data_IF_880896304928
#
_entry.id   IF_880896304928
#
_cell.length_a   1.000
_cell.length_b   1.000
_cell.length_c   1.000
_cell.angle_alpha   90.00
_cell.angle_beta   90.00
_cell.angle_gamma   90.00
#
_symmetry.space_group_name_H-M   'P 1'
#
loop_
_entity.id
_entity.type
_entity.pdbx_description
1 polymer ?
#
# COMPACT_ATOMS: atom_id res chain seq x y z
N UNK A 1 -1.74 -1.61 24.42
CA UNK A 1 -0.17 -1.01 23.72
C UNK A 1 0.02 0.03 24.13
N UNK A 2 1.58 0.22 23.80
CA UNK A 2 1.87 1.43 24.11
C UNK A 2 1.09 2.91 23.65
N UNK A 3 0.68 4.04 24.17
CA UNK A 3 0.57 5.38 23.92
C UNK A 3 1.16 5.35 22.33
N UNK A 4 1.00 4.78 20.89
CA UNK A 4 0.77 5.64 19.47
C UNK A 4 0.24 6.92 19.57
N UNK A 5 0.64 7.65 18.92
CA UNK A 5 -0.06 8.97 18.02
C UNK A 5 0.87 8.82 16.59
N UNK A 6 -0.17 8.60 15.08
CA UNK A 6 0.27 8.66 14.20
C UNK A 6 -0.73 10.15 13.25
N UNK A 7 -0.09 10.87 12.95
CA UNK A 7 -0.31 11.69 12.15
C UNK A 7 0.46 12.12 10.94
N UNK A 8 -0.91 11.60 9.74
CA UNK A 8 -0.95 11.30 8.71
C UNK A 8 -0.48 12.98 7.80
N UNK A 9 0.05 13.37 7.32
CA UNK A 9 0.35 14.81 6.85
C UNK A 9 0.08 14.85 5.03
N UNK A 10 -0.84 15.47 4.58
CA UNK A 10 -1.55 15.12 3.12
C UNK A 10 -1.16 15.95 2.22
N UNK A 11 -0.06 15.28 1.16
CA UNK A 11 -0.09 16.31 0.48
C UNK A 11 -1.32 15.87 -0.71
N UNK A 12 -1.87 17.04 -1.33
CA UNK A 12 -2.53 16.80 -2.65
C UNK A 12 -2.06 16.86 -4.08
N UNK A 13 -2.03 15.67 -4.11
CA UNK A 13 -2.06 15.67 -6.00
C UNK A 13 -2.78 15.56 -7.06
N UNK A 14 -2.89 16.67 -7.79
CA UNK A 14 -3.75 16.77 -8.77
C UNK A 14 -3.79 16.51 -9.77
N UNK A 15 -2.13 16.26 -10.36
CA UNK A 15 -2.07 15.98 -11.72
C UNK A 15 -0.45 15.09 -11.67
N UNK A 16 -0.17 14.21 -12.31
CA UNK A 16 1.16 13.46 -12.63
C UNK A 16 1.35 13.76 -13.75
N UNK A 17 2.93 13.80 -14.09
CA UNK A 17 3.82 14.49 -15.37
C UNK A 17 5.37 13.75 -15.33
N UNK A 18 5.42 12.99 -16.29
CA UNK A 18 7.00 13.07 -16.57
C UNK A 18 7.63 14.47 -16.59
N UNK A 19 8.91 14.67 -16.15
CA UNK A 19 9.73 15.63 -16.06
C UNK A 19 11.21 15.21 -16.35
N UNK A 20 12.29 16.26 -16.05
CA UNK A 20 13.50 16.34 -15.96
C UNK A 20 14.21 16.11 -14.27
N UNK A 21 12.79 16.31 -13.37
CA UNK A 21 13.10 16.07 -12.21
C UNK A 21 11.90 15.06 -11.35
N UNK A 22 11.93 14.46 -10.09
CA UNK A 22 11.04 14.32 -9.34
C UNK A 22 10.96 14.99 -8.45
N UNK A 23 9.61 16.01 -8.41
CA UNK A 23 9.45 17.00 -6.82
C UNK A 23 8.18 16.73 -7.49
N UNK A 24 7.24 17.78 -6.68
CA UNK A 24 6.05 18.64 -6.37
C UNK A 24 5.96 19.91 -6.28
N UNK A 25 5.05 20.27 -7.24
CA UNK A 25 5.07 22.16 -7.69
C UNK A 25 3.44 22.03 -8.10
N UNK A 26 3.05 22.88 -7.46
CA UNK A 26 1.77 23.45 -6.98
C UNK A 26 0.92 22.18 -7.47
N UNK A 27 0.93 21.14 -6.74
CA UNK A 27 -0.22 20.15 -6.62
C UNK A 27 0.11 18.92 -7.93
N UNK A 28 1.22 19.26 -8.58
CA UNK A 28 1.48 18.73 -9.85
C UNK A 28 2.46 17.93 -8.95
N UNK A 29 3.14 16.55 -9.64
CA UNK A 29 3.29 15.49 -9.29
C UNK A 29 4.72 15.07 -10.22
N UNK A 30 5.78 15.64 -10.49
CA UNK A 30 6.75 15.02 -11.60
C UNK A 30 7.59 14.20 -11.17
N UNK A 31 7.73 13.50 -12.44
CA UNK A 31 8.75 12.24 -12.17
C UNK A 31 9.71 11.97 -13.10
N UNK A 32 10.86 11.73 -12.58
CA UNK A 32 11.97 11.59 -13.58
C UNK A 32 12.31 10.06 -14.26
N UNK A 33 10.89 9.72 -14.91
CA UNK A 33 11.59 8.50 -15.72
C UNK A 33 12.42 7.87 -15.85
N UNK A 34 13.49 8.18 -16.12
CA UNK A 34 15.04 7.31 -16.11
C UNK A 34 15.44 6.97 -14.78
N UNK A 35 15.55 8.25 -14.10
CA UNK A 35 15.88 7.82 -12.58
C UNK A 35 15.11 6.64 -11.97
N UNK A 36 13.79 6.90 -12.10
CA UNK A 36 12.56 6.23 -11.52
C UNK A 36 13.54 4.34 -11.89
N UNK A 37 13.46 4.40 -13.35
CA UNK A 37 13.26 3.12 -13.81
C UNK A 37 15.01 2.87 -13.68
N UNK A 38 16.17 3.54 -13.22
CA UNK A 38 17.55 3.19 -12.66
C UNK A 38 16.84 2.54 -11.31
N UNK A 39 16.52 3.24 -10.29
CA UNK A 39 16.52 3.14 -9.16
C UNK A 39 15.80 1.60 -9.25
N UNK A 40 14.76 1.61 -9.81
CA UNK A 40 14.19 0.08 -9.71
C UNK A 40 14.63 -1.43 -10.35
N UNK A 41 15.92 -0.99 -11.26
CA UNK A 41 17.05 -2.24 -11.66
C UNK A 41 17.40 -3.02 -10.54
N UNK A 42 17.09 -4.60 -11.66
CA UNK A 42 17.15 -5.70 -10.64
C UNK A 42 17.87 -6.70 -11.51
N UNK A 43 19.40 -7.48 -11.76
CA UNK A 43 19.51 -8.06 -12.32
C UNK A 43 18.84 -9.26 -13.17
N UNK A 44 17.61 -9.68 -12.46
CA UNK A 44 16.70 -10.53 -12.60
C UNK A 44 15.37 -10.09 -13.67
N UNK A 45 15.50 -8.60 -14.14
CA UNK A 45 14.57 -8.02 -14.86
C UNK A 45 15.48 -7.70 -15.52
N UNK A 46 14.39 -8.06 -17.24
CA UNK A 46 15.50 -7.43 -18.33
C UNK A 46 14.53 -6.49 -18.71
N UNK A 47 13.66 -5.83 -18.60
CA UNK A 47 12.87 -4.86 -18.89
C UNK A 47 11.72 -3.99 -17.95
N UNK A 48 12.38 -2.39 -17.54
CA UNK A 48 11.54 -2.18 -16.66
C UNK A 48 11.28 -0.55 -17.61
N UNK A 49 9.85 -0.41 -17.52
CA UNK A 49 9.24 0.68 -17.96
C UNK A 49 8.18 1.39 -16.70
N UNK A 50 8.12 2.23 -17.38
CA UNK A 50 6.80 3.20 -16.11
C UNK A 50 6.29 3.72 -17.05
N UNK A 51 4.64 4.44 -17.05
CA UNK A 51 3.64 5.23 -17.78
C UNK A 51 3.12 5.64 -16.80
N UNK A 52 1.97 6.89 -17.18
CA UNK A 52 1.33 7.38 -16.10
C UNK A 52 0.01 7.53 -16.76
N UNK A 53 -1.12 7.32 -16.29
CA UNK A 53 -2.45 7.17 -16.52
C UNK A 53 -3.41 7.99 -15.52
N UNK A 54 -3.80 9.29 -16.33
CA UNK A 54 -4.55 10.20 -14.79
C UNK A 54 -6.10 9.82 -15.68
N UNK A 55 -7.09 10.25 -14.38
CA UNK A 55 -8.45 10.11 -14.65
C UNK A 55 -8.68 11.06 -15.75
N UNK A 56 -9.58 10.30 -16.30
CA UNK A 56 -10.38 10.51 -17.61
C UNK A 56 -9.95 10.22 -18.96
N UNK A 57 -8.87 9.96 -18.86
CA UNK A 57 -7.93 9.30 -19.76
C UNK A 57 -8.37 8.11 -20.70
N UNK A 58 -8.28 7.85 -22.26
CA UNK A 58 -8.96 7.22 -22.82
C UNK A 58 -8.00 5.38 -22.38
N UNK A 59 -7.90 5.22 -21.55
CA UNK A 59 -6.49 4.12 -21.03
C UNK A 59 -7.08 3.00 -20.18
N UNK A 60 -6.57 1.74 -19.99
CA UNK A 60 -6.72 0.63 -19.31
C UNK A 60 -5.85 0.07 -19.01
N UNK A 61 -5.27 0.34 -17.26
CA UNK A 61 -4.21 -0.56 -17.10
C UNK A 61 -4.64 -2.23 -16.71
N UNK A 62 -3.84 -2.63 -17.42
CA UNK A 62 -4.08 -4.32 -17.58
C UNK A 62 -3.04 -5.30 -17.48
N UNK A 63 -2.83 -6.40 -16.58
CA UNK A 63 -3.24 -6.95 -15.86
C UNK A 63 -2.71 -6.27 -14.38
N UNK A 64 -3.34 -5.42 -13.43
CA UNK A 64 -2.88 -4.81 -11.80
C UNK A 64 -2.48 -6.19 -11.44
N UNK A 65 -1.36 -6.13 -10.24
CA UNK A 65 -1.15 -6.61 -9.18
C UNK A 65 -1.41 -5.99 -8.04
N UNK A 66 -0.61 -4.75 -8.19
CA UNK A 66 -1.29 -4.18 -6.35
C UNK A 66 -1.25 -2.64 -6.77
N UNK A 67 -1.38 -2.04 -5.84
CA UNK A 67 -2.11 -0.69 -5.94
C UNK A 67 -1.33 -0.18 -4.76
N UNK A 68 -0.50 1.40 -4.60
CA UNK A 68 0.26 1.40 -3.51
C UNK A 68 -0.03 3.16 -3.88
N UNK A 69 -0.39 3.70 -2.05
CA UNK A 69 -0.46 5.06 -1.97
C UNK A 69 1.01 5.40 -1.46
N UNK A 70 1.47 6.36 -2.19
CA UNK A 70 3.37 6.76 -1.94
C UNK A 70 3.12 7.34 -0.75
N UNK A 71 3.88 6.83 0.56
CA UNK A 71 4.15 7.43 1.91
C UNK A 71 5.19 7.06 2.68
N UNK A 72 5.73 8.29 3.14
CA UNK A 72 7.19 8.13 3.83
C UNK A 72 7.34 8.90 5.30
N UNK A 73 7.29 8.67 6.40
CA UNK A 73 8.25 8.70 7.74
C UNK A 73 8.68 10.34 7.04
N UNK A 74 8.34 11.53 8.08
CA UNK A 74 8.84 12.72 7.60
C UNK A 74 10.45 12.72 8.71
N UNK A 75 10.50 11.39 9.56
CA UNK A 75 11.98 11.61 10.36
C UNK A 75 12.76 11.26 9.23
N UNK A 76 14.12 11.44 9.82
CA UNK A 76 15.41 11.60 9.22
C UNK A 76 15.81 9.91 8.68
N UNK A 77 15.21 8.82 8.87
CA UNK A 77 15.53 7.94 8.45
C UNK A 77 14.94 7.51 6.99
N UNK A 78 13.96 8.04 6.58
CA UNK A 78 12.64 8.23 5.53
C UNK A 78 12.34 6.79 5.68
N UNK A 79 11.99 6.15 6.70
CA UNK A 79 11.28 4.85 6.48
C UNK A 79 10.28 4.85 5.54
N UNK A 80 9.92 3.51 4.85
CA UNK A 80 8.27 3.65 4.10
C UNK A 80 8.48 2.35 4.35
N UNK A 81 6.88 1.59 4.36
CA UNK A 81 6.83 0.03 4.51
C UNK A 81 7.68 -0.85 5.36
N UNK A 82 7.63 -0.90 6.68
CA UNK A 82 8.33 -1.28 7.28
C UNK A 82 8.86 -2.84 7.15
N UNK A 83 10.29 -2.95 7.29
CA UNK A 83 10.41 -4.64 6.65
C UNK A 83 11.24 -4.44 5.32
N UNK A 84 10.67 -3.62 4.32
CA UNK A 84 11.10 -3.72 3.08
C UNK A 84 12.05 -2.20 2.78
N UNK A 85 11.61 -1.26 3.42
CA UNK A 85 12.34 0.08 2.85
C UNK A 85 12.61 1.18 4.11
N UNK A 86 12.46 0.16 5.48
CA UNK A 86 12.07 0.84 6.57
C UNK A 86 12.12 -0.01 7.63
N UNK A 87 12.53 0.59 9.03
CA UNK A 87 12.81 -0.72 10.40
C UNK A 87 11.15 -0.80 10.97
N UNK A 88 11.40 -1.26 11.38
CA UNK A 88 10.09 -1.67 12.37
C UNK A 88 9.55 -0.84 13.17
N UNK A 89 10.79 -0.33 14.10
CA UNK A 89 10.79 0.45 15.23
C UNK A 89 9.86 1.98 14.89
N UNK A 90 9.02 2.28 15.15
CA UNK A 90 8.52 3.75 15.05
C UNK A 90 7.52 3.55 13.57
N UNK A 91 6.99 2.26 13.39
CA UNK A 91 5.66 2.03 12.65
C UNK A 91 4.72 2.81 13.46
N UNK A 92 3.54 3.26 12.91
CA UNK A 92 2.17 3.47 13.49
C UNK A 92 2.36 4.64 15.07
N UNK A 93 3.45 5.36 14.63
CA UNK A 93 4.03 6.35 15.66
C UNK A 93 4.65 7.39 14.89
N UNK A 94 4.27 8.33 15.23
CA UNK A 94 5.17 10.46 14.16
C UNK A 94 3.95 10.44 13.34
N UNK A 95 5.04 10.97 12.66
CA UNK A 95 4.68 11.51 11.15
C UNK A 95 4.84 10.92 10.17
N UNK A 96 3.36 10.67 9.23
CA UNK A 96 4.09 10.20 7.97
C UNK A 96 3.53 10.87 7.14
N UNK A 97 3.72 11.42 5.84
CA UNK A 97 3.54 11.91 4.47
C UNK A 97 3.04 11.05 3.75
N UNK A 98 2.17 11.89 3.14
CA UNK A 98 1.10 10.77 2.31
C UNK A 98 0.74 11.50 0.71
N UNK A 99 1.15 11.24 -0.33
CA UNK A 99 1.00 11.64 -1.89
C UNK A 99 -0.83 11.33 -1.87
N UNK A 100 -1.64 12.04 -1.74
CA UNK A 100 -2.59 11.95 -1.64
C UNK A 100 -3.52 12.10 -3.02
N UNK A 101 -4.43 11.27 -3.78
CA UNK A 101 -5.12 11.69 -5.23
C UNK A 101 -3.81 10.83 -6.50
N UNK A 102 -2.57 10.22 -5.97
CA UNK A 102 -1.97 9.24 -6.71
C UNK A 102 -1.56 7.75 -6.20
N UNK A 103 -1.30 7.27 -7.04
CA UNK A 103 -1.44 5.47 -6.63
C UNK A 103 0.12 5.22 -7.52
N UNK A 104 0.70 4.73 -7.04
CA UNK A 104 1.86 3.39 -7.94
C UNK A 104 1.09 1.86 -8.10
N UNK A 105 1.17 1.42 -9.42
CA UNK A 105 0.32 0.44 -10.04
C UNK A 105 1.30 -0.20 -10.59
N UNK A 106 1.50 -1.82 -9.69
CA UNK A 106 2.58 -2.75 -10.57
C UNK A 106 1.60 -3.91 -11.64
N UNK A 107 1.41 -3.32 -12.95
CA UNK A 107 0.73 -4.05 -14.06
C UNK A 107 2.00 -5.03 -14.50
N UNK A 108 1.96 -5.96 -15.31
CA UNK A 108 2.24 -6.71 -16.32
C UNK A 108 2.11 -8.68 -15.78
N UNK A 109 2.20 -9.44 -17.15
CA UNK A 109 1.45 -10.67 -16.98
C UNK A 109 2.70 -11.74 -16.11
N UNK A 110 2.13 -12.23 -14.98
CA UNK A 110 3.08 -13.18 -14.01
C UNK A 110 2.80 -14.45 -14.56
N UNK A 111 1.49 -15.25 -14.28
CA UNK A 111 0.75 -16.23 -14.39
C UNK A 111 -0.46 -16.44 -15.10
N UNK A 112 -0.78 -17.16 -16.35
CA UNK A 112 -2.59 -17.43 -16.81
C UNK A 112 -2.55 -16.47 -17.28
N UNK A 113 -4.35 -16.54 -17.18
CA UNK A 113 -4.78 -15.31 -17.62
C UNK A 113 -5.00 -14.68 -16.10
N UNK A 114 -5.22 -13.25 -15.58
CA UNK A 114 -5.14 -12.54 -14.56
C UNK A 114 -6.11 -11.24 -14.61
N UNK A 115 -7.10 -10.95 -14.11
CA UNK A 115 -7.79 -10.16 -14.18
C UNK A 115 -8.24 -8.91 -13.90
N UNK A 116 -7.14 -8.62 -13.17
CA UNK A 116 -6.96 -7.30 -12.48
C UNK A 116 -6.98 -6.33 -13.43
N UNK A 117 -7.78 -4.93 -13.35
CA UNK A 117 -8.05 -3.94 -14.66
C UNK A 117 -8.52 -3.09 -13.67
N UNK A 118 -8.04 -1.54 -14.53
CA UNK A 118 -8.48 -0.11 -13.94
C UNK A 118 -8.75 0.33 -15.42
N UNK A 119 -9.96 0.68 -15.54
CA UNK A 119 -10.95 1.50 -16.50
C UNK A 119 -10.15 3.20 -16.32
N UNK A 120 -9.64 3.91 -16.95
CA UNK A 120 -9.15 5.33 -16.76
C UNK A 120 -10.41 6.57 -16.96
N UNK A 121 -11.64 6.04 -17.70
CA UNK A 121 -12.76 6.31 -18.72
C UNK A 121 -13.71 5.88 -18.94
N UNK A 122 -14.75 6.26 -19.20
CA UNK A 122 -16.02 4.94 -19.21
C UNK A 122 -17.00 4.86 -17.61
N UNK A 123 -17.63 3.64 -18.02
CA UNK A 123 -18.81 3.17 -16.72
C UNK A 123 -17.48 2.53 -15.50
N UNK A 124 -16.68 2.18 -16.15
CA UNK A 124 -15.81 1.06 -15.18
C UNK A 124 -15.54 2.29 -14.09
N UNK A 125 -14.90 3.46 -14.58
CA UNK A 125 -14.96 4.24 -12.95
C UNK A 125 -15.53 4.66 -12.17
N UNK A 126 -16.96 4.47 -12.69
CA UNK A 126 -17.53 4.38 -11.27
C UNK A 126 -17.64 3.54 -10.22
N UNK A 127 -16.56 2.66 -10.32
CA UNK A 127 -16.95 1.55 -9.46
C UNK A 127 -15.34 0.83 -8.91
N UNK A 128 -14.48 2.02 -9.58
CA UNK A 128 -13.21 1.80 -9.56
C UNK A 128 -12.65 2.62 -8.53
N UNK A 129 -12.51 2.73 -7.25
CA UNK A 129 -11.86 3.51 -7.21
C UNK A 129 -10.22 4.44 -7.56
N UNK A 130 -9.78 3.28 -7.54
CA UNK A 130 -8.22 3.76 -8.88
C UNK A 130 -8.30 4.55 -9.89
N UNK A 131 -9.08 4.50 -10.57
CA UNK A 131 -9.84 5.31 -11.48
C UNK A 131 -9.87 6.59 -11.60
N UNK A 132 -9.79 6.57 -10.01
CA UNK A 132 -10.10 8.39 -9.71
C UNK A 132 -8.82 9.23 -9.24
N UNK A 133 -7.46 8.68 -9.33
CA UNK A 133 -6.34 8.55 -9.33
C UNK A 133 -5.25 8.48 -10.28
N UNK A 134 -4.18 9.91 -10.35
CA UNK A 134 -3.12 9.52 -11.02
C UNK A 134 -2.47 8.64 -10.72
N UNK A 135 -2.11 7.68 -11.73
CA UNK A 135 -1.75 6.43 -11.71
C UNK A 135 -0.34 6.35 -12.36
N UNK A 136 0.53 6.12 -11.33
CA UNK A 136 2.09 5.45 -12.12
C UNK A 136 2.46 4.37 -12.12
N UNK A 137 1.91 4.18 -13.27
CA UNK A 137 2.17 2.37 -13.74
C UNK A 137 3.58 2.24 -13.82
N UNK A 138 3.67 0.70 -12.65
CA UNK A 138 5.24 -0.18 -12.80
C UNK A 138 5.53 -1.09 -13.98
N UNK A 139 5.75 -1.41 -14.84
CA UNK A 139 5.95 -2.37 -15.86
C UNK A 139 6.88 -3.20 -15.82
N UNK A 140 7.17 -4.36 -15.15
CA UNK A 140 8.86 -5.16 -15.23
C UNK A 140 8.66 -6.45 -15.55
N UNK A 141 9.32 -6.62 -16.74
CA UNK A 141 9.62 -8.26 -17.60
C UNK A 141 10.61 -8.60 -16.73
N UNK A 142 10.43 -10.40 -16.40
CA UNK A 142 11.43 -11.00 -16.25
C UNK A 142 12.50 -11.29 -17.13
N UNK A 143 14.04 -11.42 -16.56
CA UNK A 143 14.79 -12.52 -17.60
C UNK A 143 14.47 -14.26 -17.76
N UNK A 144 15.05 -14.49 -18.79
CA UNK A 144 14.41 -16.32 -19.24
C UNK A 144 14.69 -16.89 -18.02
N UNK A 145 13.81 -18.32 -17.04
CA UNK A 145 13.68 -18.98 -16.54
C UNK A 145 13.41 -18.60 -15.30
N UNK A 146 13.03 -17.42 -15.12
CA UNK A 146 12.71 -16.80 -13.05
C UNK A 146 11.15 -17.47 -12.92
N UNK A 147 11.19 -17.92 -12.23
CA UNK A 147 9.92 -18.46 -11.58
C UNK A 147 8.38 -17.51 -11.43
N UNK A 148 7.42 -17.83 -11.73
CA UNK A 148 6.70 -16.81 -11.13
C UNK A 148 6.54 -16.41 -10.20
N UNK A 149 6.45 -17.22 -8.80
CA UNK A 149 6.73 -16.56 -7.50
C UNK A 149 7.84 -15.95 -7.40
N UNK A 150 8.53 -16.05 -8.30
CA UNK A 150 9.94 -14.87 -7.78
C UNK A 150 9.82 -13.79 -9.07
N UNK A 151 9.23 -13.51 -9.91
CA UNK A 151 8.23 -12.92 -10.82
C UNK A 151 7.71 -11.59 -10.25
N UNK A 152 6.67 -12.24 -9.57
CA UNK A 152 6.08 -11.67 -8.30
C UNK A 152 6.42 -10.68 -7.52
N UNK A 153 7.46 -11.30 -6.78
CA UNK A 153 8.32 -10.92 -5.96
C UNK A 153 8.79 -9.92 -6.30
N UNK A 154 9.57 -10.07 -7.36
CA UNK A 154 10.87 -8.89 -8.37
C UNK A 154 9.66 -7.67 -8.42
N UNK A 155 8.58 -7.41 -8.82
CA UNK A 155 7.47 -6.85 -9.16
C UNK A 155 7.13 -5.85 -8.26
N UNK A 156 6.74 -6.63 -6.52
CA UNK A 156 6.08 -6.12 -5.93
C UNK A 156 7.22 -5.13 -5.21
N UNK A 157 8.57 -5.85 -5.15
CA UNK A 157 9.70 -5.18 -4.50
C UNK A 157 9.89 -3.74 -5.73
N UNK A 158 9.87 -3.83 -7.15
CA UNK A 158 9.90 -2.27 -8.04
C UNK A 158 8.51 -2.12 -7.27
N UNK A 159 7.00 -2.13 -7.37
CA UNK A 159 6.35 -1.17 -6.21
C UNK A 159 6.26 -0.87 -5.25
N UNK A 160 7.06 -1.47 -4.36
CA UNK A 160 7.59 -0.76 -3.16
C UNK A 160 8.50 0.36 -3.44
N UNK A 161 9.63 -0.04 -4.00
CA UNK A 161 10.07 0.61 -4.38
C UNK A 161 9.77 2.21 -4.90
N UNK A 162 9.32 1.54 -5.77
CA UNK A 162 8.44 2.89 -6.54
C UNK A 162 7.83 4.11 -5.90
N UNK A 163 6.95 3.64 -4.95
CA UNK A 163 6.12 4.10 -4.26
C UNK A 163 7.26 4.80 -2.93
N UNK A 164 8.23 4.35 -2.72
CA UNK A 164 8.67 5.07 -1.66
C UNK A 164 9.89 6.15 -2.47
N UNK A 165 10.54 6.42 -3.92
CA UNK A 165 11.34 6.70 -4.46
C UNK A 165 10.32 8.11 -4.76
N UNK A 166 8.78 7.88 -4.94
CA UNK A 166 8.06 8.89 -5.45
C UNK A 166 7.62 9.72 -4.24
N UNK A 167 7.53 8.79 -2.80
CA UNK A 167 7.21 9.71 -1.81
C UNK A 167 8.10 10.27 -1.09
N UNK A 168 9.44 10.39 -1.19
CA UNK A 168 10.47 11.40 -0.93
C UNK A 168 10.51 12.94 -1.54
N UNK A 169 9.88 12.68 -2.66
CA UNK A 169 9.37 14.05 -3.21
C UNK A 169 8.27 15.19 -2.13
N UNK A 170 7.90 14.25 -1.09
CA UNK A 170 7.00 14.67 -0.10
C UNK A 170 7.83 15.71 1.31
N UNK A 171 9.11 15.08 1.22
CA UNK A 171 9.92 15.26 2.81
C UNK A 171 9.91 17.20 2.61
N UNK A 172 10.27 17.97 1.49
CA UNK A 172 10.67 19.58 1.58
C UNK A 172 8.86 19.98 1.84
N UNK A 173 8.17 19.38 1.36
CA UNK A 173 6.92 19.81 0.84
C UNK A 173 5.92 19.71 1.94
N UNK A 174 5.44 21.42 2.54
CA UNK A 174 4.45 21.49 4.11
C UNK A 174 3.16 21.12 2.85
N UNK A 175 2.59 20.75 4.57
CA UNK A 175 0.58 20.42 4.15
C UNK A 175 0.15 21.03 5.58
N UNK A 176 -0.97 21.54 5.29
CA UNK A 176 -2.03 21.78 6.90
C UNK A 176 -2.82 20.65 6.75
N UNK A 177 -3.32 19.95 6.06
CA UNK A 177 -4.19 18.78 5.99
C UNK A 177 -3.30 17.40 6.39
N UNK A 178 -4.17 17.31 7.73
CA UNK A 178 -3.67 16.37 8.47
C UNK A 178 -4.49 15.14 8.83
N UNK A 179 -4.51 13.52 9.41
CA UNK A 179 -5.20 13.25 9.75
C UNK A 179 -4.63 12.54 11.04
N UNK A 180 -5.16 12.44 12.26
CA UNK A 180 -4.49 12.26 13.75
C UNK A 180 -5.35 10.77 14.70
N UNK A 181 -4.14 10.09 14.26
CA UNK A 181 -4.67 8.88 14.96
C UNK A 181 -4.30 8.56 16.29
N UNK A 182 -5.00 8.54 16.88
CA UNK A 182 -4.61 7.75 18.79
C UNK A 182 -5.59 7.31 19.50
N UNK A 183 -5.17 6.26 20.09
CA UNK A 183 -6.07 5.26 20.97
C UNK A 183 -6.16 6.32 22.12
N UNK A 184 -7.26 7.15 22.49
CA UNK A 184 -6.89 8.10 23.56
C UNK A 184 -7.66 7.27 25.13
N UNK A 185 -7.03 7.37 26.17
CA UNK A 185 -8.01 7.02 27.11
C UNK A 185 -9.25 6.56 27.14
N UNK A 186 -9.53 5.18 27.46
CA UNK A 186 -10.67 4.34 26.93
C UNK A 186 -11.86 4.97 27.88
N UNK A 187 -13.12 5.12 27.77
CA UNK A 187 -14.24 5.33 29.00
C UNK A 187 -14.87 4.16 29.48
N UNK A 188 -14.98 4.49 30.88
CA UNK A 188 -15.52 3.29 31.24
C UNK A 188 -16.57 1.90 30.91
N UNK A 189 -17.84 3.29 30.28
CA UNK A 189 -18.66 2.81 30.34
C UNK A 189 -19.58 2.64 28.89
N UNK A 190 -18.44 2.40 27.77
CA UNK A 190 -18.61 2.29 26.19
C UNK A 190 -18.00 0.58 26.15
N UNK A 191 -18.88 0.09 25.38
CA UNK A 191 -18.38 -1.24 24.45
C UNK A 191 -17.28 -1.10 24.10
N UNK A 192 -15.98 -2.15 24.76
CA UNK A 192 -14.78 -2.48 23.81
C UNK A 192 -15.21 -3.40 22.48
N UNK A 193 -14.32 -2.67 22.07
CA UNK A 193 -14.29 -3.25 20.32
C UNK A 193 -12.76 -4.00 19.90
N UNK A 194 -12.43 -5.17 19.34
CA UNK A 194 -11.86 -5.32 18.85
C UNK A 194 -12.10 -6.08 17.11
N UNK A 195 -10.78 -5.35 16.19
CA UNK A 195 -11.25 -5.60 15.36
C UNK A 195 -10.44 -6.59 14.51
N UNK A 196 -11.13 -7.67 14.77
CA UNK A 196 -10.49 -9.46 13.94
C UNK A 196 -9.82 -8.80 12.33
N UNK A 197 -9.07 -8.75 11.79
CA UNK A 197 -8.84 -8.06 10.69
C UNK A 197 -8.00 -9.91 9.55
N UNK A 198 -8.74 -10.39 8.90
CA UNK A 198 -8.77 -11.49 8.72
C UNK A 198 -7.42 -11.15 6.97
N UNK A 199 -6.18 -11.78 6.79
CA UNK A 199 -5.49 -11.08 6.02
C UNK A 199 -5.23 -12.73 5.26
N UNK A 200 -5.37 -12.44 4.11
CA UNK A 200 -4.86 -13.48 2.97
C UNK A 200 -3.85 -14.06 3.10
N UNK A 201 -3.43 -15.45 3.62
CA UNK A 201 -2.11 -16.23 3.50
C UNK A 201 -2.28 -17.57 2.88
N UNK A 202 -2.72 -17.46 1.82
CA UNK A 202 -3.17 -18.51 1.09
C UNK A 202 -2.06 -19.37 0.11
N UNK A 203 -0.45 -18.87 -0.27
CA UNK A 203 0.35 -19.57 -0.81
C UNK A 203 -0.21 -19.26 -2.58
N UNK A 204 0.77 -19.05 -3.50
CA UNK A 204 0.46 -19.39 -4.73
C UNK A 204 0.25 -18.17 -5.22
N UNK A 205 1.22 -17.07 -4.86
CA UNK A 205 0.40 -15.67 -4.81
C UNK A 205 -0.29 -14.87 -4.60
N UNK A 206 -0.82 -15.69 -3.01
CA UNK A 206 -1.84 -15.02 -2.35
C UNK A 206 -1.79 -14.66 -1.24
N UNK A 207 -0.42 -14.47 -1.29
CA UNK A 207 0.52 -13.75 0.50
C UNK A 207 0.51 -12.26 0.54
N UNK A 208 -0.02 -12.09 1.89
CA UNK A 208 0.23 -10.42 2.52
C UNK A 208 1.14 -10.49 3.37
N UNK A 209 2.25 -9.42 3.51
CA UNK A 209 3.24 -9.47 3.70
C UNK A 209 3.07 -8.73 5.17
N UNK A 210 3.10 -8.57 6.38
CA UNK A 210 3.45 -8.34 7.50
C UNK A 210 4.83 -7.93 8.05
N UNK A 211 5.11 -6.72 7.73
CA UNK A 211 6.70 -6.38 8.40
C UNK A 211 7.83 -7.07 7.75
N UNK A 212 7.12 -7.18 6.25
CA UNK A 212 7.58 -7.74 5.06
C UNK A 212 8.25 -9.61 5.49
N UNK A 213 7.22 -9.91 6.64
CA UNK A 213 6.96 -11.34 6.63
C UNK A 213 6.20 -11.67 5.80
N UNK A 214 6.26 -12.98 5.27
CA UNK A 214 4.73 -13.65 4.90
C UNK A 214 3.94 -14.08 6.00
N UNK A 215 2.26 -13.52 5.58
CA UNK A 215 1.52 -13.60 6.95
C UNK A 215 1.41 -15.12 7.27
N UNK A 216 1.76 -16.47 6.19
CA UNK A 216 1.63 -17.50 6.69
C UNK A 216 2.20 -18.04 7.56
N UNK A 217 3.46 -17.43 7.97
CA UNK A 217 4.76 -17.80 8.88
C UNK A 217 3.99 -17.13 10.57
N UNK A 218 2.67 -16.07 10.77
CA UNK A 218 2.89 -15.30 11.45
C UNK A 218 1.20 -15.90 12.30
N UNK A 219 1.13 -15.95 13.82
CA UNK A 219 0.26 -16.55 14.35
C UNK A 219 -0.48 -15.23 14.50
N UNK A 220 -1.90 -15.47 14.77
CA UNK A 220 -2.54 -13.98 15.00
C UNK A 220 -2.14 -13.51 16.13
N UNK A 221 -2.14 -11.72 15.83
CA UNK A 221 -1.16 -11.23 16.67
C UNK A 221 -1.99 -9.57 16.55
N UNK A 222 -1.62 -9.31 17.90
CA UNK A 222 -1.88 -7.74 18.29
C UNK A 222 -1.72 -6.68 17.53
N UNK A 223 -2.11 -6.31 16.44
CA UNK A 223 -1.53 -4.82 16.29
C UNK A 223 -2.10 -4.07 16.69
N UNK A 224 -1.32 -2.41 17.00
CA UNK A 224 -1.95 -1.07 16.94
C UNK A 224 -2.34 -0.99 15.91
N UNK A 225 -3.78 -0.27 15.55
CA UNK A 225 -4.56 0.53 14.51
C UNK A 225 -3.59 0.71 13.35
N UNK A 226 -2.61 1.95 13.88
CA UNK A 226 -2.14 3.28 13.49
C UNK A 226 -0.22 2.31 12.28
N UNK A 227 -0.53 0.90 12.94
CA UNK A 227 0.78 0.14 12.11
C UNK A 227 0.15 -0.48 10.72
N UNK A 228 -1.46 -0.72 10.52
CA UNK A 228 -1.62 -0.94 9.29
C UNK A 228 -1.79 0.43 8.65
N UNK A 229 -2.37 1.10 9.11
CA UNK A 229 -2.28 2.85 8.50
C UNK A 229 -0.74 3.59 8.25
N UNK A 230 0.11 2.70 8.83
CA UNK A 230 1.45 3.37 8.56
C UNK A 230 2.40 2.20 7.64
N UNK A 231 1.30 1.50 6.63
CA UNK A 231 2.16 0.60 5.62
C UNK A 231 2.65 -0.66 6.24
N UNK A 232 2.29 -1.36 7.25
CA UNK A 232 2.97 -2.17 8.14
C UNK A 232 2.50 -3.83 6.82
N UNK A 233 1.56 -3.21 6.32
CA UNK A 233 1.29 -4.72 5.96
C UNK A 233 1.15 -4.62 4.34
N UNK A 234 2.08 -5.21 3.26
CA UNK A 234 1.71 -5.30 1.70
C UNK A 234 1.19 -6.08 1.21
N UNK A 235 0.64 -6.11 0.24
CA UNK A 235 -0.11 -7.04 -0.76
C UNK A 235 0.81 -7.99 -1.67
N UNK A 236 0.73 -9.23 -1.96
CA UNK A 236 1.72 -10.26 -2.69
C UNK A 236 0.50 -10.95 -3.56
N UNK A 237 -0.90 -10.55 -3.31
CA UNK A 237 -2.09 -11.15 -4.22
C UNK A 237 -2.32 -10.97 -5.49
N UNK A 238 -1.74 -11.77 -6.01
CA UNK A 238 -1.55 -11.11 -8.12
C UNK A 238 -2.37 -11.91 -8.72
N UNK A 239 -3.23 -13.09 -7.82
CA UNK A 239 -4.30 -13.91 -9.19
C UNK A 239 -5.37 -13.42 -9.44
N UNK A 240 -6.30 -13.54 -8.18
CA UNK A 240 -7.72 -12.88 -8.45
C UNK A 240 -8.35 -11.46 -7.62
N UNK A 241 -8.85 -10.60 -8.79
CA UNK A 241 -8.67 -9.16 -8.57
C UNK A 241 -9.85 -8.65 -7.47
N UNK A 242 -11.10 -9.55 -7.57
CA UNK A 242 -12.17 -9.44 -6.94
C UNK A 242 -11.88 -9.82 -5.35
N UNK A 243 -10.78 -10.53 -5.11
CA UNK A 243 -10.99 -11.50 -3.56
C UNK A 243 -10.26 -10.80 -2.91
N UNK A 244 -8.94 -9.58 -3.38
CA UNK A 244 -7.96 -9.63 -2.30
C UNK A 244 -8.02 -8.08 -1.95
N UNK A 245 -7.16 -7.63 -1.09
CA UNK A 245 -6.66 -5.97 -0.47
C UNK A 245 -5.57 -5.45 -1.12
N UNK A 246 -5.58 -4.75 -2.15
CA UNK A 246 -4.45 -4.10 -2.23
C UNK A 246 -3.60 -3.03 -1.11
N UNK A 247 -2.27 -2.91 -1.35
CA UNK A 247 -1.45 -1.96 -0.40
C UNK A 247 -1.89 -0.93 -0.18
N UNK A 248 -2.90 -0.13 -1.02
CA UNK A 248 -3.76 1.19 -0.94
C UNK A 248 -4.85 0.73 0.37
N UNK A 249 -5.65 -0.23 -0.15
CA UNK A 249 -6.82 -0.55 0.45
C UNK A 249 -6.26 -1.06 1.84
N UNK A 250 -5.14 -1.77 2.33
CA UNK A 250 -4.57 -1.76 3.63
C UNK A 250 -4.01 -0.52 4.00
N UNK A 251 -3.29 0.16 3.43
CA UNK A 251 -3.11 1.47 3.57
C UNK A 251 -4.45 2.64 4.04
N UNK A 252 -5.63 2.58 3.62
CA UNK A 252 -6.65 3.55 3.89
C UNK A 252 -7.67 2.36 4.52
N UNK A 253 -7.21 1.59 5.27
CA UNK A 253 -8.37 0.76 5.50
C UNK A 253 -9.81 1.39 5.91
N UNK A 254 -10.91 1.39 5.30
CA UNK A 254 -12.33 1.98 5.83
C UNK A 254 -12.44 1.98 7.57
N UNK A 255 -12.42 0.51 7.58
CA UNK A 255 -13.01 -0.51 9.22
C UNK A 255 -12.07 0.90 9.86
N UNK A 256 -10.28 0.49 9.87
CA UNK A 256 -9.76 0.96 10.46
C UNK A 256 -10.29 2.61 11.18
N UNK A 257 -10.19 3.27 9.90
CA UNK A 257 -10.89 4.74 10.35
C UNK A 257 -12.63 5.05 10.84
N UNK A 258 -13.09 4.39 10.46
CA UNK A 258 -14.48 4.16 10.65
C UNK A 258 -14.17 3.88 12.29
N UNK A 259 -13.43 3.20 12.92
CA UNK A 259 -13.54 2.83 14.44
C UNK A 259 -12.86 3.72 15.21
N UNK A 260 -11.81 4.61 14.61
CA UNK A 260 -11.30 5.62 15.07
C UNK A 260 -12.23 6.79 15.40
N UNK A 261 -12.98 6.97 14.53
CA UNK A 261 -13.87 8.10 14.20
C UNK A 261 -15.20 7.60 15.66
N UNK A 262 -15.46 6.70 15.85
CA UNK A 262 -16.40 6.37 17.19
C UNK A 262 -15.77 5.84 18.45
N UNK A 263 -14.25 6.07 18.11
CA UNK A 263 -14.24 6.14 19.56
C UNK A 263 -13.70 6.49 20.59
N UNK A 264 -14.51 6.59 22.06
CA UNK A 264 -15.08 7.27 22.61
C UNK A 264 -15.92 7.98 22.56
N UNK A 265 -17.06 7.67 21.80
CA UNK A 265 -18.37 8.38 21.24
C UNK A 265 -18.95 7.47 21.91
N UNK A 266 -19.04 6.59 21.32
CA UNK A 266 -20.39 4.88 21.34
C UNK A 266 -19.55 3.63 21.48
N UNK A 267 -18.54 3.80 20.97
CA UNK A 267 -17.39 2.51 21.38
C UNK A 267 -16.24 2.55 21.80
N UNK A 268 -15.71 1.51 22.32
CA UNK A 268 -14.50 2.17 22.69
C UNK A 268 -13.36 1.53 21.89
N UNK A 269 -12.56 1.72 20.88
CA UNK A 269 -11.34 0.61 20.04
C UNK A 269 -10.65 0.31 20.38
N UNK A 270 -10.15 -0.92 20.70
CA UNK A 270 -9.07 -1.13 21.49
C UNK A 270 -7.80 -2.10 20.61
N UNK A 271 -8.15 -1.79 19.36
CA UNK A 271 -6.95 -2.56 18.61
C UNK A 271 -7.45 -3.39 17.85
N UNK A 272 -6.64 -4.08 16.83
CA UNK A 272 -6.60 -4.90 15.99
C UNK A 272 -6.02 -6.20 16.05
N UNK A 273 -7.06 -6.86 15.54
CA UNK A 273 -6.35 -8.59 15.92
C UNK A 273 -5.77 -9.31 14.40
N UNK A 274 -4.91 -9.11 13.81
CA UNK A 274 -4.15 -9.31 12.72
C UNK A 274 -4.71 -11.17 12.44
N UNK A 275 -5.36 -12.15 11.68
CA UNK A 275 -5.32 -13.26 11.54
C UNK A 275 -5.30 -13.31 10.17
N UNK A 276 -4.11 -14.56 10.06
CA UNK A 276 -4.03 -14.98 8.72
C UNK A 276 -4.69 -16.46 8.26
N UNK A 277 -5.43 -16.42 6.75
CA UNK A 277 -6.31 -17.16 6.73
C UNK A 277 -5.24 -17.86 5.49
N UNK A 278 -5.13 -19.28 6.13
CA UNK A 278 -4.32 -19.88 5.73
C UNK A 278 -4.97 -21.45 5.55
N UNK A 279 -4.87 -22.07 3.85
CA UNK A 279 -6.00 -22.71 3.58
C UNK A 279 -5.35 -24.61 4.28
N UNK A 280 -4.83 -24.88 5.01
CA UNK A 280 -3.95 -26.14 5.29
C UNK A 280 -5.08 -26.62 6.27
N UNK A 281 -5.29 -28.10 5.97
CA UNK A 281 -6.40 -28.35 6.57
C UNK A 281 -5.85 -29.33 7.81
N UNK A 282 -4.07 -29.52 7.82
CA UNK A 282 -3.80 -30.41 8.91
C UNK A 282 -3.20 -28.95 9.79
N UNK A 283 -3.62 -27.52 9.72
CA UNK A 283 -3.54 -26.94 10.58
C UNK A 283 -4.88 -26.50 11.72
N UNK A 284 -6.01 -27.46 10.93
CA UNK A 284 -7.03 -27.73 11.65
C UNK A 284 -7.49 -29.07 11.83
N UNK A 285 -6.65 -29.82 12.34
CA UNK A 285 -7.12 -31.03 13.25
C UNK A 285 -6.76 -31.03 14.55
N UNK A 286 -7.46 -31.01 15.39
CA UNK A 286 -7.16 -30.84 16.89
C UNK A 286 -7.22 -31.86 17.97
#
# INVERSE_FOLDING_TARGET
>A
MGNMHLKIEIIQIRDARFGAETLIKDGVLFINKQELIEHLADPLLEKIDVDIARPGESVRIVPVKDVLEPRIKASEDDGSFPGYLGKFDGCGDGVTKVLRGCAVVTAGRIMAFQEGLIDMSGIGTEYCYYSKLNNIVVIADPVEGVTPPKHEELLRLAGLKAAHYIAKAAKEVSSHETEDYELKPVSADLPKIAYVYCVMAQGLLHDNYLYGVDCKKIHPTLLHPNEIMDSALVSGNCVTASDKNTTYDHQNNPVIAELYSRHGVDLNFVGVILSPICPGLADKER
#
